data_IF_979323892813
#
_entry.id   IF_979323892813
#
_cell.length_a   1.000
_cell.length_b   1.000
_cell.length_c   1.000
_cell.angle_alpha   90.00
_cell.angle_beta   90.00
_cell.angle_gamma   90.00
#
_symmetry.space_group_name_H-M   'P 1'
#
loop_
_entity.id
_entity.type
_entity.pdbx_description
1 polymer ?
#
# COMPACT_ATOMS: atom_id res chain seq x y z
N UNK A 1 38.23 10.45 -9.32
CA UNK A 1 37.27 10.21 -9.02
C UNK A 1 35.82 10.20 -10.16
N UNK A 2 35.46 8.77 -10.52
CA UNK A 2 34.52 8.71 -11.61
C UNK A 2 33.36 8.11 -10.73
N UNK A 3 32.78 8.58 -10.14
CA UNK A 3 30.82 8.06 -9.55
C UNK A 3 30.01 8.56 -10.72
N UNK A 4 30.54 7.26 -11.94
CA UNK A 4 29.16 8.15 -13.32
C UNK A 4 28.74 6.98 -13.23
N UNK A 5 27.14 7.25 -12.37
CA UNK A 5 26.16 7.19 -12.26
C UNK A 5 25.90 5.29 -13.62
N UNK A 6 25.93 4.72 -12.58
CA UNK A 6 25.11 3.69 -13.19
C UNK A 6 23.69 3.78 -12.74
N UNK A 7 23.15 4.29 -13.71
CA UNK A 7 21.69 4.17 -13.89
C UNK A 7 20.96 2.89 -13.63
N UNK A 8 20.97 2.19 -13.01
CA UNK A 8 19.98 1.03 -12.66
C UNK A 8 18.73 1.12 -13.03
N UNK A 9 18.78 1.07 -14.42
CA UNK A 9 17.15 0.95 -15.46
C UNK A 9 16.48 -0.44 -14.90
N UNK A 10 15.39 0.20 -13.32
CA UNK A 10 14.68 0.05 -12.89
C UNK A 10 13.95 -0.99 -14.18
N UNK A 11 13.67 -2.10 -13.99
CA UNK A 11 12.43 -2.61 -14.93
C UNK A 11 11.43 -2.36 -14.30
N UNK A 12 10.91 -1.27 -13.99
CA UNK A 12 9.34 -0.76 -13.59
C UNK A 12 8.22 -1.75 -14.64
N UNK A 13 7.60 -2.65 -14.08
CA UNK A 13 6.53 -2.75 -14.77
C UNK A 13 5.40 -1.99 -14.29
N UNK A 14 4.94 -1.05 -15.42
CA UNK A 14 4.27 -0.03 -15.07
C UNK A 14 2.67 -0.69 -14.82
N UNK A 15 2.01 -1.65 -14.92
CA UNK A 15 1.05 -2.25 -14.62
C UNK A 15 0.91 -2.58 -13.09
N UNK A 16 2.18 -2.79 -12.13
CA UNK A 16 2.71 -2.96 -11.11
C UNK A 16 2.11 -1.47 -10.74
N UNK A 17 2.96 -0.17 -11.07
CA UNK A 17 2.85 0.77 -10.36
C UNK A 17 1.55 1.65 -10.90
N UNK A 18 0.52 1.32 -11.61
CA UNK A 18 -0.42 1.76 -11.95
C UNK A 18 -1.56 1.42 -10.57
N UNK A 19 -1.15 -0.07 -10.82
CA UNK A 19 -2.56 -0.76 -9.70
C UNK A 19 -2.00 -0.39 -8.28
N UNK A 20 -0.30 -0.12 -8.13
CA UNK A 20 -0.05 0.16 -6.39
C UNK A 20 -0.69 1.55 -6.43
N UNK A 21 -0.33 2.33 -7.66
CA UNK A 21 -1.19 4.26 -7.00
C UNK A 21 -2.21 3.78 -7.33
N UNK A 22 -3.00 3.21 -8.02
CA UNK A 22 -4.53 3.04 -8.17
C UNK A 22 -5.21 2.63 -6.77
N UNK A 23 -4.48 1.74 -5.90
CA UNK A 23 -5.12 1.10 -4.30
C UNK A 23 -4.44 2.71 -3.62
N UNK A 24 -3.22 3.37 -3.81
CA UNK A 24 -3.37 4.09 -2.82
C UNK A 24 -3.83 5.68 -3.36
N UNK A 25 -3.96 5.74 -4.03
CA UNK A 25 -4.99 6.95 -4.66
C UNK A 25 -6.57 6.72 -4.43
N UNK A 26 -6.85 5.45 -4.31
CA UNK A 26 -8.67 4.91 -3.69
C UNK A 26 -8.30 5.28 -2.32
N UNK A 27 -6.96 4.85 -1.55
CA UNK A 27 -6.98 4.78 -0.44
C UNK A 27 -7.06 6.09 0.56
N UNK A 28 -6.41 6.72 -0.31
CA UNK A 28 -6.47 8.25 -0.20
C UNK A 28 -7.48 9.08 -0.16
N UNK A 29 -7.95 9.32 -1.17
CA UNK A 29 -9.51 9.38 -1.49
C UNK A 29 -10.76 8.93 -1.05
N UNK A 30 -10.11 7.93 -0.42
CA UNK A 30 -11.42 7.39 0.80
C UNK A 30 -11.72 7.93 1.99
N UNK A 31 -9.90 8.28 2.61
CA UNK A 31 -9.85 9.23 3.91
C UNK A 31 -10.73 10.57 3.65
N UNK A 32 -9.92 11.01 2.78
CA UNK A 32 -10.39 12.76 2.04
C UNK A 32 -11.99 12.84 2.81
N UNK A 33 -12.61 11.78 1.49
CA UNK A 33 -14.13 11.99 1.60
C UNK A 33 -14.77 11.88 2.86
N UNK A 34 -14.03 10.57 3.59
CA UNK A 34 -14.96 10.54 5.36
C UNK A 34 -14.38 11.19 5.88
N UNK A 35 -13.34 12.68 5.85
CA UNK A 35 -12.86 13.25 6.54
C UNK A 35 -13.83 14.17 5.81
N UNK A 36 -13.95 14.25 4.77
CA UNK A 36 -15.09 15.81 4.58
C UNK A 36 -16.30 15.55 5.48
N UNK A 37 -16.75 14.07 5.10
CA UNK A 37 -18.33 14.02 5.40
C UNK A 37 -18.18 14.46 7.12
N UNK A 38 -17.16 13.77 7.74
CA UNK A 38 -17.41 14.27 9.34
C UNK A 38 -16.92 15.71 9.69
N UNK A 39 -16.42 16.36 8.47
CA UNK A 39 -16.25 17.61 8.92
C UNK A 39 -17.83 18.77 9.05
N UNK A 40 -18.25 18.11 7.64
CA UNK A 40 -19.70 18.51 7.74
C UNK A 40 -20.40 18.13 8.31
N UNK A 41 -20.90 16.76 8.87
CA UNK A 41 -21.65 16.01 9.73
C UNK A 41 -21.54 17.29 11.39
N UNK A 42 -19.92 17.65 11.98
CA UNK A 42 -19.88 18.56 12.57
C UNK A 42 -20.48 20.00 12.34
N UNK A 43 -19.98 20.40 11.38
CA UNK A 43 -20.65 21.95 10.92
C UNK A 43 -22.22 21.90 11.32
N UNK A 44 -22.78 20.61 11.05
CA UNK A 44 -24.24 20.83 10.64
C UNK A 44 -24.92 20.61 12.15
N UNK A 45 -23.84 20.56 12.73
CA UNK A 45 -24.48 20.52 14.60
C UNK A 45 -24.10 21.42 14.84
N UNK A 46 -23.35 22.36 14.84
CA UNK A 46 -23.32 23.69 15.47
C UNK A 46 -23.74 24.41 14.54
N UNK A 47 -24.44 24.91 13.54
CA UNK A 47 -25.10 25.89 12.83
C UNK A 47 -26.33 26.41 13.84
N UNK A 48 -27.06 25.47 14.78
CA UNK A 48 -28.32 25.83 15.03
C UNK A 48 -27.42 26.31 16.69
N UNK A 49 -26.26 26.56 16.98
CA UNK A 49 -25.76 26.82 18.55
C UNK A 49 -24.76 28.00 18.18
N UNK A 50 -24.10 28.08 16.98
CA UNK A 50 -23.44 29.22 16.63
C UNK A 50 -23.47 30.69 16.81
N UNK A 51 -24.90 31.08 16.74
CA UNK A 51 -25.46 32.29 16.45
C UNK A 51 -25.52 33.08 18.32
N UNK A 52 -25.61 31.78 18.86
CA UNK A 52 -26.10 32.20 20.54
C UNK A 52 -24.71 32.36 21.47
N UNK A 53 -23.52 32.06 20.77
CA UNK A 53 -22.16 31.62 21.39
C UNK A 53 -21.30 32.57 21.31
N UNK A 54 -20.73 32.67 21.83
CA UNK A 54 -19.16 33.75 21.81
C UNK A 54 -18.16 32.35 21.57
N UNK A 55 -17.25 32.83 21.21
CA UNK A 55 -16.09 31.79 20.43
C UNK A 55 -15.26 31.12 21.30
N UNK A 56 -14.74 31.71 22.53
CA UNK A 56 -14.07 31.00 23.98
C UNK A 56 -15.14 30.02 24.33
N UNK A 57 -16.56 30.04 24.60
CA UNK A 57 -17.47 29.10 24.88
C UNK A 57 -16.90 27.93 24.28
N UNK A 58 -17.55 28.43 22.61
CA UNK A 58 -17.15 27.58 21.55
C UNK A 58 -16.23 26.76 21.47
N UNK A 59 -15.14 27.32 21.84
CA UNK A 59 -13.76 26.19 21.70
C UNK A 59 -13.86 25.19 23.04
N UNK A 60 -14.15 26.48 23.88
CA UNK A 60 -14.30 25.15 25.40
C UNK A 60 -15.14 23.97 25.30
N UNK A 61 -16.62 24.31 24.46
CA UNK A 61 -17.50 23.54 24.79
C UNK A 61 -17.09 22.10 24.08
N UNK A 62 -16.73 22.74 22.63
CA UNK A 62 -16.70 21.47 21.37
C UNK A 62 -14.91 20.83 20.85
N UNK A 63 -13.87 21.40 21.46
CA UNK A 63 -12.60 21.47 20.92
C UNK A 63 -12.31 19.87 21.38
N UNK A 64 -13.07 19.12 22.29
CA UNK A 64 -12.95 17.91 22.05
C UNK A 64 -13.75 17.00 21.40
N UNK A 65 -14.94 17.28 21.27
CA UNK A 65 -15.80 16.76 20.02
C UNK A 65 -15.09 17.10 18.71
N UNK A 66 -14.71 18.21 18.68
CA UNK A 66 -14.27 18.35 17.18
C UNK A 66 -12.57 17.69 17.22
N UNK A 67 -12.05 17.88 18.39
CA UNK A 67 -10.75 16.39 18.31
C UNK A 67 -11.05 14.53 17.72
N UNK A 68 -12.39 14.81 18.31
CA UNK A 68 -12.90 13.16 18.39
C UNK A 68 -13.16 12.88 16.61
N UNK A 69 -13.79 13.76 16.17
CA UNK A 69 -14.95 13.55 14.63
C UNK A 69 -13.20 13.66 13.83
N UNK A 70 -12.46 14.75 14.47
CA UNK A 70 -11.00 14.39 13.09
C UNK A 70 -9.98 13.39 13.69
N UNK A 71 -10.12 13.17 14.89
CA UNK A 71 -8.62 11.81 15.37
C UNK A 71 -9.06 10.46 14.92
N UNK A 72 -10.72 10.05 15.54
CA UNK A 72 -10.97 8.73 15.35
C UNK A 72 -10.86 8.49 13.80
N UNK A 73 -11.21 9.11 12.59
CA UNK A 73 -11.49 8.94 11.57
C UNK A 73 -9.68 8.60 10.62
N UNK A 74 -9.18 9.40 11.23
CA UNK A 74 -7.77 9.32 11.39
C UNK A 74 -6.78 8.40 11.31
N UNK A 75 -7.21 8.06 12.57
CA UNK A 75 -6.18 7.26 13.31
C UNK A 75 -7.02 5.54 12.50
N UNK A 76 -8.32 5.42 12.51
CA UNK A 76 -8.73 4.16 12.14
C UNK A 76 -8.42 3.90 10.60
N UNK A 77 -8.46 5.14 9.52
CA UNK A 77 -8.06 4.97 8.33
C UNK A 77 -6.05 4.42 8.18
N UNK A 78 -5.74 4.91 9.14
CA UNK A 78 -3.76 5.07 9.61
C UNK A 78 -4.01 3.34 9.57
N UNK A 79 -4.52 2.59 10.37
CA UNK A 79 -4.74 1.08 10.80
C UNK A 79 -5.22 0.54 9.77
N UNK A 80 -6.27 0.60 9.00
CA UNK A 80 -6.78 0.17 8.06
C UNK A 80 -5.63 0.34 7.05
N UNK A 81 -5.15 1.23 6.58
CA UNK A 81 -3.72 1.59 5.38
C UNK A 81 -3.24 0.41 5.85
N UNK A 82 -1.86 1.05 7.54
CA UNK A 82 -1.48 -0.47 7.64
C UNK A 82 -1.59 -1.80 7.37
N UNK A 83 -2.14 -2.50 7.68
CA UNK A 83 -3.46 -3.53 7.08
C UNK A 83 -2.92 -3.73 5.67
N UNK A 84 -3.58 -3.04 4.42
CA UNK A 84 -3.44 -2.92 3.41
C UNK A 84 -2.66 -3.35 2.64
N UNK A 85 -1.87 -1.89 3.30
CA UNK A 85 -0.32 -1.68 1.94
C UNK A 85 0.36 -2.85 2.78
N UNK A 86 0.42 -2.96 4.24
CA UNK A 86 1.35 -4.35 4.17
C UNK A 86 0.86 -5.14 3.32
N UNK A 87 -0.12 -5.75 3.17
CA UNK A 87 -1.08 -6.88 2.87
C UNK A 87 -0.35 -6.56 0.95
N UNK A 88 -0.78 -5.46 0.65
CA UNK A 88 0.11 -5.52 -0.76
C UNK A 88 1.14 -5.43 -0.96
N UNK A 89 1.82 -5.00 -0.11
CA UNK A 89 3.63 -5.14 -0.44
C UNK A 89 4.07 -6.42 -0.14
N UNK A 90 3.20 -7.45 0.38
CA UNK A 90 3.72 -8.88 0.80
C UNK A 90 3.54 -9.59 -0.34
N UNK A 91 2.39 -9.29 -1.56
CA UNK A 91 2.09 -10.14 -2.70
C UNK A 91 2.93 -9.52 -3.58
N UNK A 92 3.27 -8.61 -3.23
CA UNK A 92 4.75 -7.98 -4.39
C UNK A 92 6.21 -8.15 -4.15
N UNK A 93 6.77 -8.48 -2.87
CA UNK A 93 7.59 -8.45 -2.46
C UNK A 93 8.04 -10.08 -2.24
N UNK A 94 6.80 -10.76 -1.44
CA UNK A 94 6.95 -12.49 -1.29
C UNK A 94 7.45 -12.76 -2.51
N UNK A 95 6.82 -12.77 -3.83
CA UNK A 95 7.47 -13.29 -4.60
C UNK A 95 8.91 -13.47 -5.68
N UNK A 96 9.09 -11.94 -5.21
CA UNK A 96 10.78 -11.92 -5.58
C UNK A 96 11.54 -12.38 -4.53
N UNK A 97 11.70 -12.48 -3.36
CA UNK A 97 12.46 -12.83 -2.26
C UNK A 97 12.45 -14.19 -2.83
N UNK A 98 11.13 -15.22 -2.37
CA UNK A 98 10.88 -16.66 -3.32
C UNK A 98 12.02 -16.98 -4.20
N UNK A 99 11.79 -16.05 -5.38
CA UNK A 99 12.32 -16.05 -6.73
C UNK A 99 13.99 -16.04 -6.40
N UNK A 100 14.59 -14.82 -5.81
CA UNK A 100 15.52 -14.50 -5.10
C UNK A 100 16.34 -15.98 -4.55
N UNK A 101 15.64 -16.77 -3.61
CA UNK A 101 15.66 -17.79 -2.38
C UNK A 101 16.69 -19.22 -3.89
N UNK A 102 15.20 -19.29 -4.95
CA UNK A 102 15.63 -20.05 -5.56
C UNK A 102 16.42 -20.41 -6.50
N UNK A 103 17.13 -18.93 -6.76
CA UNK A 103 17.93 -19.11 -7.79
C UNK A 103 19.57 -19.07 -7.22
N UNK A 104 19.18 -18.49 -6.28
CA UNK A 104 20.76 -18.46 -5.57
C UNK A 104 21.17 -19.74 -4.75
N UNK A 105 19.96 -20.22 -4.43
CA UNK A 105 20.12 -21.72 -4.22
C UNK A 105 20.84 -22.71 -5.46
N UNK A 106 20.28 -22.75 -6.30
CA UNK A 106 20.52 -23.27 -7.95
C UNK A 106 21.85 -22.77 -7.63
N UNK A 107 22.48 -21.46 -8.14
CA UNK A 107 23.40 -21.23 -8.02
C UNK A 107 24.55 -21.86 -7.23
N UNK A 108 24.28 -21.41 -5.99
CA UNK A 108 25.38 -21.94 -4.80
C UNK A 108 25.41 -23.76 -4.56
N UNK A 109 24.35 -24.42 -4.96
CA UNK A 109 24.57 -26.14 -4.67
C UNK A 109 24.58 -26.48 -6.40
N UNK A 110 25.04 -25.99 -7.37
CA UNK A 110 25.22 -25.96 -8.69
C UNK A 110 23.68 -27.55 -8.95
N UNK A 111 22.85 -27.47 -7.95
CA UNK A 111 21.62 -28.29 -8.50
C UNK A 111 20.99 -27.34 -9.20
N UNK A 112 19.97 -27.88 -10.14
CA UNK A 112 18.36 -27.84 -10.83
C UNK A 112 17.90 -26.66 -10.01
N UNK A 113 17.35 -25.62 -10.30
CA UNK A 113 16.33 -24.52 -9.49
C UNK A 113 15.03 -25.47 -9.45
N UNK A 114 14.41 -25.77 -8.14
CA UNK A 114 13.61 -26.22 -7.76
C UNK A 114 11.92 -25.07 -9.28
N UNK A 115 10.72 -26.01 -8.61
CA UNK A 115 9.81 -24.60 -8.97
C UNK A 115 9.51 -23.84 -7.98
N UNK A 116 9.48 -22.49 -8.90
CA UNK A 116 8.90 -21.43 -8.16
C UNK A 116 7.38 -21.65 -7.32
N UNK A 117 7.12 -22.10 -6.34
CA UNK A 117 6.14 -21.98 -6.01
C UNK A 117 5.33 -20.56 -5.66
N UNK A 118 3.99 -19.57 -6.11
CA UNK A 118 3.26 -18.81 -5.62
C UNK A 118 2.32 -18.94 -5.27
N UNK A 119 1.80 -17.87 -4.46
CA UNK A 119 -0.11 -17.93 -4.17
C UNK A 119 -0.71 -17.37 -5.12
N UNK A 120 -2.08 -17.54 -5.14
CA UNK A 120 -3.07 -17.75 -6.59
C UNK A 120 -3.09 -15.89 -6.54
N UNK A 121 -2.70 -15.15 -5.35
CA UNK A 121 -3.10 -13.78 -5.35
C UNK A 121 -1.65 -12.81 -5.56
N UNK A 122 -0.63 -13.23 -5.88
CA UNK A 122 0.94 -12.60 -5.74
C UNK A 122 0.95 -11.99 -7.25
N UNK A 123 1.45 -10.71 -7.45
CA UNK A 123 1.34 -10.01 -8.44
C UNK A 123 2.34 -10.10 -10.01
N UNK A 124 3.21 -11.09 -9.14
CA UNK A 124 4.29 -11.70 -10.76
C UNK A 124 3.83 -13.52 -11.17
N UNK A 125 2.95 -13.54 -10.89
CA UNK A 125 2.27 -15.01 -10.62
C UNK A 125 2.47 -15.76 -12.29
N UNK A 126 2.29 -14.80 -13.63
CA UNK A 126 2.69 -15.08 -14.96
C UNK A 126 3.87 -15.06 -15.39
N UNK A 127 4.81 -14.34 -14.98
CA UNK A 127 5.95 -13.71 -15.59
C UNK A 127 7.05 -15.17 -14.57
N UNK A 128 6.72 -15.57 -13.45
CA UNK A 128 7.25 -16.67 -12.83
C UNK A 128 6.48 -18.28 -13.28
N UNK A 129 5.63 -17.91 -13.86
CA UNK A 129 4.70 -19.82 -14.41
C UNK A 129 6.00 -19.63 -15.92
N UNK A 130 6.23 -18.89 -16.65
CA UNK A 130 7.09 -18.58 -17.53
C UNK A 130 8.71 -18.83 -17.50
N UNK A 131 9.24 -18.46 -16.27
CA UNK A 131 10.23 -18.58 -15.54
C UNK A 131 10.54 -20.04 -15.35
N UNK A 132 9.36 -20.69 -14.37
CA UNK A 132 9.43 -21.97 -14.46
C UNK A 132 9.47 -22.72 -15.45
N UNK A 133 8.86 -22.86 -16.32
CA UNK A 133 8.36 -23.10 -18.38
C UNK A 133 10.02 -23.23 -18.50
N UNK A 134 10.96 -22.06 -18.67
CA UNK A 134 12.17 -21.70 -19.03
C UNK A 134 13.14 -22.54 -18.26
N UNK A 135 13.45 -22.27 -17.48
CA UNK A 135 13.45 -23.88 -16.16
C UNK A 135 13.55 -24.89 -16.41
N UNK A 136 12.34 -25.45 -16.42
CA UNK A 136 12.42 -26.71 -16.84
C UNK A 136 12.82 -27.26 -18.55
N UNK A 137 12.91 -26.22 -19.31
CA UNK A 137 13.38 -26.39 -20.76
C UNK A 137 15.25 -26.69 -20.88
N UNK A 138 15.40 -25.54 -19.87
CA UNK A 138 16.88 -25.70 -20.27
C UNK A 138 17.29 -27.12 -19.66
N UNK A 139 16.77 -27.74 -18.70
CA UNK A 139 16.83 -29.12 -18.19
C UNK A 139 17.24 -30.34 -19.44
N UNK A 140 16.50 -30.03 -19.88
CA UNK A 140 16.61 -31.61 -20.90
C UNK A 140 17.51 -31.13 -21.64
#
# INVERSE_FOLDING_TARGET
MKIFSQRRRLIVNREIQYDVLMYVGIFVMSIFVVQALALYLFLSRLEPVVSHMTALEFVTKYKVSFLIYQLIPVGFGMVVGVYVFNRLTSRIVGPLYNVKRVLQNAVENQQNPDEIKLRENDYFREEINDLNVILKRKMK
#
